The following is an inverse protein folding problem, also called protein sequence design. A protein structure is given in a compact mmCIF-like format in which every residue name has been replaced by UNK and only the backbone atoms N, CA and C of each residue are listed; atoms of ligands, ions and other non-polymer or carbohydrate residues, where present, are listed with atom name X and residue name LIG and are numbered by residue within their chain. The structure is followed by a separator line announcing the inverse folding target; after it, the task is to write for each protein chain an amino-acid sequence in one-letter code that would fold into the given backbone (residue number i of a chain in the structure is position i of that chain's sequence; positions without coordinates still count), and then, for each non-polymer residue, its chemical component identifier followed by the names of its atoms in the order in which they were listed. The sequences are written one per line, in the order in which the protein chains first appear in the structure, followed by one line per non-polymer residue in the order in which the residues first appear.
data_IF_809268997088
#
_entry.id   IF_809268997088
#
_cell.length_a   1.000
_cell.length_b   1.000
_cell.length_c   1.000
_cell.angle_alpha   90.00
_cell.angle_beta   90.00
_cell.angle_gamma   90.00
#
_symmetry.space_group_name_H-M   'P 1'
#
loop_
_entity.id
_entity.type
_entity.pdbx_description
1 polymer ?
#
# COMPACT_ATOMS: atom_id res chain seq x y z
N UNK A 1 -0.86 -16.31 -9.98
CA UNK A 1 -0.61 -15.18 -8.93
C UNK A 1 -1.55 -14.18 -8.45
N UNK A 2 -2.72 -14.39 -7.58
CA UNK A 2 -3.76 -13.56 -7.86
C UNK A 2 -3.49 -12.52 -6.93
N UNK A 3 -4.06 -11.08 -7.14
CA UNK A 3 -3.71 -10.03 -6.24
C UNK A 3 -4.81 -9.49 -5.81
N UNK A 4 -4.27 -9.35 -4.28
CA UNK A 4 -6.26 -8.98 -3.94
C UNK A 4 -5.89 -7.38 -3.49
N UNK A 5 -6.90 -6.63 -3.47
CA UNK A 5 -6.17 -5.20 -2.94
C UNK A 5 -6.26 -5.11 -1.11
N UNK A 6 -5.61 -4.23 -1.01
CA UNK A 6 -5.14 -4.10 0.38
C UNK A 6 -5.57 -3.14 1.08
N UNK A 7 -5.91 -2.84 2.06
CA UNK A 7 -6.17 -1.44 3.10
C UNK A 7 -5.07 -1.19 3.89
N UNK A 8 -4.38 0.38 3.15
CA UNK A 8 -3.25 0.50 4.37
C UNK A 8 -3.92 1.16 4.76
N UNK A 9 -3.80 1.32 6.52
CA UNK A 9 -3.84 2.60 7.47
C UNK A 9 -2.45 3.00 8.00
N UNK A 10 -2.51 4.90 7.32
CA UNK A 10 -1.73 5.11 7.47
C UNK A 10 -1.59 5.81 9.07
N UNK A 11 -0.09 6.43 9.44
CA UNK A 11 0.35 6.88 10.26
C UNK A 11 -0.54 8.05 10.66
N UNK A 12 -1.28 9.30 9.86
CA UNK A 12 -1.85 10.08 9.71
C UNK A 12 -2.95 9.77 10.11
N UNK A 13 -3.93 8.79 9.99
CA UNK A 13 -5.54 8.37 10.43
C UNK A 13 -5.95 8.24 8.93
N UNK A 14 -5.13 8.39 7.94
CA UNK A 14 -5.91 8.10 6.49
C UNK A 14 -5.87 6.83 5.75
N UNK A 15 -6.84 6.25 5.01
CA UNK A 15 -6.43 5.25 4.53
C UNK A 15 -6.38 5.34 2.80
N UNK A 16 -5.65 3.98 2.38
CA UNK A 16 -4.98 3.85 1.12
C UNK A 16 -5.69 2.19 0.95
N UNK A 17 -6.14 2.45 -0.43
CA UNK A 17 -6.91 1.18 -1.00
C UNK A 17 -6.22 0.70 -2.02
N UNK A 18 -5.56 -0.36 -2.59
CA UNK A 18 -5.27 -0.71 -3.56
C UNK A 18 -4.18 -2.15 -3.99
N UNK A 19 -3.74 -1.98 -5.03
CA UNK A 19 -3.34 -3.16 -5.35
C UNK A 19 -1.51 -3.01 -5.32
N UNK A 20 -0.86 -3.89 -4.47
CA UNK A 20 0.57 -3.67 -4.42
C UNK A 20 1.30 -4.07 -5.71
N UNK A 21 1.85 -3.61 -6.49
CA UNK A 21 2.90 -3.50 -7.58
C UNK A 21 4.06 -3.92 -7.19
N UNK A 22 5.23 -3.27 -6.61
CA UNK A 22 6.23 -3.17 -6.56
C UNK A 22 6.99 -3.01 -4.78
N UNK A 23 7.91 -3.81 -4.54
CA UNK A 23 8.29 -3.49 -3.33
C UNK A 23 9.94 -3.32 -3.49
N UNK A 24 10.45 -2.01 -3.26
CA UNK A 24 11.76 -1.48 -3.00
C UNK A 24 12.59 -0.97 -2.30
N UNK A 25 13.75 -0.83 -1.89
CA UNK A 25 14.78 0.21 -1.33
C UNK A 25 15.38 1.26 -1.60
N UNK A 26 15.18 2.17 -1.28
CA UNK A 26 15.95 3.44 -1.74
C UNK A 26 16.54 4.50 -0.67
N UNK A 27 17.47 5.16 -0.86
CA UNK A 27 17.62 6.06 0.03
C UNK A 27 17.23 5.55 1.82
N UNK A 28 17.45 4.31 1.86
CA UNK A 28 17.88 3.76 3.08
C UNK A 28 16.60 3.61 3.46
N UNK A 29 15.48 3.52 3.17
CA UNK A 29 13.81 3.55 3.26
C UNK A 29 13.45 2.35 2.39
N UNK A 30 11.96 1.73 3.19
CA UNK A 30 11.59 0.60 2.11
C UNK A 30 10.20 1.28 1.40
N UNK A 31 10.31 1.12 0.28
CA UNK A 31 8.98 1.95 -0.53
C UNK A 31 7.77 0.70 -1.15
N UNK A 32 6.82 1.19 -1.31
CA UNK A 32 6.20 0.29 -1.96
C UNK A 32 4.94 0.90 -3.27
N UNK A 33 4.77 0.39 -4.00
CA UNK A 33 3.71 1.01 -5.27
C UNK A 33 2.79 0.47 -5.01
N UNK A 34 1.43 1.56 -5.23
CA UNK A 34 0.07 0.98 -5.07
C UNK A 34 -0.65 1.69 -6.08
N UNK A 35 -1.31 0.24 -6.40
CA UNK A 35 -2.43 0.96 -7.79
C UNK A 35 -3.61 1.22 -7.15
N UNK A 36 -4.13 2.27 -7.32
CA UNK A 36 -5.53 3.12 -7.27
C UNK A 36 -6.21 3.18 -8.67
N UNK A 37 -7.48 3.24 -8.24
CA UNK A 37 -8.77 4.15 -9.42
C UNK A 37 -8.12 4.84 -9.98
N UNK A 38 -7.20 6.10 -9.48
CA UNK A 38 -7.05 7.08 -9.85
C UNK A 38 -5.87 7.03 -10.10
N UNK A 39 -4.90 5.79 -10.87
CA UNK A 39 -3.35 6.15 -10.80
C UNK A 39 -2.40 5.48 -9.46
N UNK A 40 -1.03 5.45 -9.94
CA UNK A 40 -0.31 4.56 -8.82
C UNK A 40 0.45 5.75 -8.06
N UNK A 41 0.56 5.49 -6.85
CA UNK A 41 1.03 6.23 -5.63
C UNK A 41 2.24 5.32 -5.00
N UNK A 42 3.32 5.77 -4.50
CA UNK A 42 4.70 5.72 -3.55
C UNK A 42 3.87 5.68 -2.20
N UNK A 43 4.51 4.64 -1.94
CA UNK A 43 4.42 5.15 -0.08
C UNK A 43 5.39 4.45 0.84
N UNK A 44 5.84 5.43 1.14
CA UNK A 44 7.07 4.86 2.22
C UNK A 44 6.20 3.98 3.44
N UNK A 45 7.28 2.85 3.78
CA UNK A 45 6.30 1.74 4.19
C UNK A 45 6.51 2.26 6.02
N UNK A 46 7.13 3.29 6.75
CA UNK A 46 7.31 3.49 7.66
C UNK A 46 6.06 4.40 8.23
N UNK A 47 5.29 4.78 7.18
CA UNK A 47 4.06 5.77 7.27
C UNK A 47 2.83 4.51 7.24
N UNK A 48 2.71 3.31 7.30
CA UNK A 48 1.94 2.81 7.26
C UNK A 48 2.06 1.97 8.35
N UNK A 49 0.94 1.89 9.65
CA UNK A 49 0.35 1.84 10.18
C UNK A 49 -0.18 0.31 10.38
N UNK A 50 -1.01 -0.02 9.85
CA UNK A 50 -1.59 -1.36 9.82
C UNK A 50 -2.04 -1.59 8.44
N UNK A 51 -2.05 -2.87 7.86
CA UNK A 51 -2.17 -3.57 6.52
C UNK A 51 -3.31 -4.51 6.94
N UNK A 52 -4.59 -4.51 6.17
CA UNK A 52 -5.70 -5.22 6.34
C UNK A 52 -6.07 -5.77 4.49
N UNK A 53 -6.31 -7.08 4.92
CA UNK A 53 -6.80 -7.57 3.13
C UNK A 53 -8.11 -7.19 3.16
N UNK A 54 -8.39 -6.39 1.88
CA UNK A 54 -9.61 -6.24 1.95
C UNK A 54 -10.47 -7.31 0.57
N UNK A 55 -10.86 -8.38 1.26
CA UNK A 55 -11.76 -9.35 0.61
C UNK A 55 -12.62 -9.69 0.96
N UNK A 56 -13.46 -9.49 -0.06
CA UNK A 56 -15.16 -9.34 0.10
C UNK A 56 -15.61 -11.10 0.16
N UNK A 57 -16.29 -11.37 1.36
CA UNK A 57 -16.60 -12.96 2.12
C UNK A 57 -17.32 -13.28 0.65
#
# INVERSE_FOLDING_TARGET
MQRRPLRLHMADGTWQVGIILDVWTAQGREWLRLRQSDGDVEIDLTHIQQVQENTAP
#
